data_IF_733171548834
#
_entry.id   IF_733171548834
#
_cell.length_a   1.000
_cell.length_b   1.000
_cell.length_c   1.000
_cell.angle_alpha   90.00
_cell.angle_beta   90.00
_cell.angle_gamma   90.00
#
_symmetry.space_group_name_H-M   'P 1'
#
loop_
_entity.id
_entity.type
_entity.pdbx_description
1 polymer ?
#
# COMPACT_ATOMS: atom_id res chain seq x y z
N UNK A 1 4.42 -31.05 62.26
CA UNK A 1 5.26 -31.87 61.16
C UNK A 1 4.56 -31.28 60.06
N UNK A 2 5.73 -30.11 59.34
CA UNK A 2 5.79 -29.27 58.91
C UNK A 2 4.94 -29.44 57.21
N UNK A 3 3.95 -28.06 56.81
CA UNK A 3 3.75 -28.27 55.78
C UNK A 3 3.81 -27.16 55.14
N UNK A 4 5.04 -27.31 54.38
CA UNK A 4 5.36 -26.15 53.24
C UNK A 4 4.01 -25.89 52.08
N UNK A 5 3.54 -25.03 52.37
CA UNK A 5 2.16 -24.84 51.17
C UNK A 5 3.26 -23.77 50.27
N UNK A 6 4.08 -24.35 49.46
CA UNK A 6 4.69 -23.73 48.15
C UNK A 6 3.70 -23.17 47.52
N UNK A 7 3.51 -21.78 47.45
CA UNK A 7 2.55 -21.31 46.34
C UNK A 7 3.13 -21.38 45.24
N UNK A 8 2.73 -22.22 44.23
CA UNK A 8 3.35 -21.80 42.85
C UNK A 8 2.55 -20.41 41.92
N UNK A 9 3.13 -19.27 42.32
CA UNK A 9 2.67 -17.96 41.07
C UNK A 9 2.75 -18.69 40.49
N UNK A 10 1.56 -19.09 39.12
CA UNK A 10 1.43 -18.91 38.03
C UNK A 10 2.05 -17.61 37.39
N UNK A 11 3.45 -17.31 36.61
CA UNK A 11 3.54 -16.41 35.67
C UNK A 11 3.00 -16.36 34.98
N UNK A 12 1.94 -15.70 34.25
CA UNK A 12 1.07 -16.15 33.30
C UNK A 12 1.65 -14.83 32.33
N UNK A 13 2.77 -15.52 31.67
CA UNK A 13 3.77 -14.45 30.20
C UNK A 13 2.32 -14.15 29.61
N UNK A 14 1.44 -13.11 29.94
CA UNK A 14 1.00 -12.38 28.82
C UNK A 14 1.98 -11.97 27.67
N UNK A 15 2.07 -13.20 26.72
CA UNK A 15 3.00 -13.43 25.52
C UNK A 15 1.60 -11.56 24.69
N UNK A 16 2.80 -10.55 24.85
CA UNK A 16 2.25 -9.47 24.24
C UNK A 16 2.09 -9.68 22.85
N UNK A 17 1.54 -9.99 21.93
CA UNK A 17 1.08 -10.29 20.94
C UNK A 17 1.64 -9.28 19.78
N UNK A 18 3.01 -9.05 19.66
CA UNK A 18 3.04 -8.17 18.94
C UNK A 18 2.34 -8.49 17.41
N UNK A 19 2.14 -7.29 17.15
CA UNK A 19 1.07 -7.04 16.10
C UNK A 19 1.48 -7.44 14.58
N UNK A 20 1.31 -9.09 14.10
CA UNK A 20 1.54 -10.13 13.58
C UNK A 20 0.87 -9.33 12.14
N UNK A 21 1.45 -8.65 10.87
CA UNK A 21 0.98 -7.45 9.75
C UNK A 21 -0.47 -9.08 9.16
N UNK A 22 -1.47 -8.04 9.59
CA UNK A 22 -2.48 -9.43 9.05
C UNK A 22 -2.43 -9.21 7.61
N UNK A 23 -2.60 -10.81 6.79
CA UNK A 23 -2.18 -10.91 5.72
C UNK A 23 -1.67 -12.20 5.27
N UNK A 24 -1.30 -12.42 4.25
CA UNK A 24 -0.56 -13.51 3.51
C UNK A 24 0.76 -14.25 2.98
N UNK A 25 1.07 -15.09 3.25
CA UNK A 25 2.31 -15.60 2.93
C UNK A 25 1.80 -16.36 1.05
N UNK A 26 2.97 -16.01 0.31
CA UNK A 26 2.82 -16.79 -1.13
C UNK A 26 3.80 -17.31 -1.40
N UNK A 27 3.97 -18.50 -1.93
CA UNK A 27 4.53 -19.11 -2.80
C UNK A 27 4.83 -18.93 -4.21
N UNK A 28 5.42 -18.66 -4.89
CA UNK A 28 5.22 -18.83 -6.45
C UNK A 28 5.89 -19.68 -7.10
N UNK A 29 5.71 -20.86 -7.95
CA UNK A 29 6.99 -22.14 -8.82
C UNK A 29 6.02 -21.73 -10.17
N UNK A 30 7.11 -21.12 -11.05
CA UNK A 30 7.19 -21.31 -12.81
C UNK A 30 8.19 -22.37 -13.28
N UNK A 31 7.90 -23.00 -13.94
CA UNK A 31 8.59 -23.75 -14.25
C UNK A 31 8.67 -24.04 -16.25
N UNK A 32 9.95 -24.13 -16.76
CA UNK A 32 9.36 -23.95 -18.20
C UNK A 32 9.82 -25.78 -18.41
N UNK A 33 9.32 -26.42 -19.61
CA UNK A 33 9.80 -27.55 -19.97
C UNK A 33 11.09 -27.70 -19.52
N UNK A 34 12.05 -27.04 -20.10
CA UNK A 34 13.56 -27.40 -20.17
C UNK A 34 14.52 -27.01 -19.31
N UNK A 35 13.85 -26.56 -17.92
CA UNK A 35 13.88 -26.37 -16.51
C UNK A 35 14.71 -27.66 -16.39
N UNK A 36 16.37 -27.83 -15.24
CA UNK A 36 16.47 -28.42 -14.99
C UNK A 36 16.09 -28.86 -13.38
N UNK A 37 15.92 -30.31 -13.73
CA UNK A 37 15.33 -31.23 -12.44
C UNK A 37 13.94 -30.77 -12.46
N UNK A 38 13.46 -30.92 -13.52
CA UNK A 38 11.78 -30.48 -13.34
C UNK A 38 11.29 -31.98 -14.45
N UNK A 39 10.21 -32.26 -13.62
CA UNK A 39 9.38 -33.68 -13.98
C UNK A 39 8.17 -33.12 -15.23
N UNK A 40 8.33 -33.97 -16.43
CA UNK A 40 7.54 -33.59 -17.43
C UNK A 40 7.67 -32.14 -17.90
N UNK A 41 6.68 -31.42 -18.23
CA UNK A 41 6.86 -30.02 -18.55
C UNK A 41 6.72 -28.92 -17.42
N UNK A 42 6.72 -29.31 -16.31
CA UNK A 42 6.84 -28.03 -15.20
C UNK A 42 5.87 -27.97 -14.83
N UNK A 43 5.53 -27.13 -13.60
CA UNK A 43 3.88 -26.45 -12.83
C UNK A 43 4.22 -25.25 -12.75
N UNK A 44 2.94 -24.57 -13.29
CA UNK A 44 2.48 -23.06 -12.28
C UNK A 44 1.92 -23.30 -10.99
N UNK A 45 2.77 -23.28 -10.23
CA UNK A 45 1.94 -23.45 -8.66
C UNK A 45 2.10 -22.39 -8.08
N UNK A 46 1.15 -21.73 -7.59
CA UNK A 46 0.33 -20.55 -6.24
C UNK A 46 -0.07 -21.17 -5.51
N UNK A 47 1.13 -21.06 -4.56
CA UNK A 47 0.49 -21.29 -3.00
C UNK A 47 -0.09 -19.88 -2.03
N UNK A 48 -0.90 -19.98 -1.59
CA UNK A 48 -1.04 -19.10 -0.20
C UNK A 48 -1.56 -19.53 0.92
N UNK A 49 -0.49 -19.21 2.20
CA UNK A 49 -0.65 -19.46 3.31
C UNK A 49 -0.58 -21.20 3.19
N UNK A 50 0.32 -22.10 2.03
CA UNK A 50 0.28 -23.02 2.04
C UNK A 50 0.04 -24.12 0.96
N UNK A 51 -1.44 -23.66 0.94
CA UNK A 51 -2.50 -23.89 0.44
C UNK A 51 -2.21 -23.53 -1.18
N UNK A 52 -2.20 -24.61 -2.23
CA UNK A 52 -2.52 -24.46 -3.81
C UNK A 52 -3.28 -23.97 -4.33
N UNK A 53 -3.48 -23.23 -5.42
CA UNK A 53 -4.79 -22.55 -5.94
C UNK A 53 -4.77 -22.27 -7.24
N UNK A 54 -3.30 -22.07 -8.33
CA UNK A 54 -3.20 -22.57 -9.80
C UNK A 54 -3.81 -23.35 -10.36
N UNK A 55 -4.29 -23.12 -11.26
CA UNK A 55 -4.58 -24.35 -12.39
C UNK A 55 -3.99 -25.65 -13.07
N UNK A 56 -2.63 -25.05 -12.92
CA UNK A 56 -1.66 -26.28 -13.50
C UNK A 56 -1.46 -26.30 -14.84
N UNK A 57 -2.19 -24.98 -15.87
CA UNK A 57 -2.02 -25.33 -17.05
C UNK A 57 -1.39 -24.85 -17.97
N UNK A 58 -0.72 -25.30 -19.16
CA UNK A 58 0.12 -24.32 -20.12
C UNK A 58 -0.20 -23.04 -20.03
N UNK A 59 0.55 -22.06 -19.78
CA UNK A 59 0.57 -20.88 -20.25
C UNK A 59 0.66 -20.01 -19.01
N UNK A 60 -0.26 -18.70 -18.92
CA UNK A 60 -0.17 -17.93 -17.88
C UNK A 60 -1.45 -18.30 -16.97
N UNK A 61 -0.93 -18.59 -15.71
CA UNK A 61 -1.56 -19.08 -14.31
C UNK A 61 -1.69 -17.88 -13.62
N UNK A 62 -3.11 -17.27 -12.93
CA UNK A 62 -3.41 -16.62 -12.41
C UNK A 62 -4.52 -16.96 -11.00
N UNK A 63 -4.11 -16.33 -9.89
CA UNK A 63 -4.87 -16.54 -8.63
C UNK A 63 -5.17 -14.83 -8.17
N UNK A 64 -6.05 -14.63 -7.94
CA UNK A 64 -7.00 -13.34 -7.14
C UNK A 64 -7.35 -13.44 -6.55
N UNK A 65 -7.49 -12.34 -5.64
CA UNK A 65 -7.69 -12.45 -3.93
C UNK A 65 -7.97 -10.41 -3.90
N UNK A 66 -8.92 -10.32 -2.74
CA UNK A 66 -9.07 -8.91 -2.23
C UNK A 66 -7.77 -8.75 -1.43
N UNK A 67 -7.53 -7.07 -1.56
CA UNK A 67 -6.34 -6.75 -1.06
C UNK A 67 -6.80 -6.00 0.48
N UNK A 68 -8.17 -6.32 0.73
CA UNK A 68 -8.83 -5.46 1.84
C UNK A 68 -9.33 -6.92 2.51
N UNK A 69 -9.52 -7.81 2.04
CA UNK A 69 -10.16 -8.71 2.72
C UNK A 69 -9.05 -10.49 3.19
N UNK A 70 -7.88 -10.14 1.95
CA UNK A 70 -7.31 -10.91 1.24
C UNK A 70 -8.94 -12.49 0.83
N UNK A 71 -9.94 -11.74 0.77
CA UNK A 71 -10.80 -13.54 0.40
C UNK A 71 -10.41 -13.28 -0.81
N UNK A 72 -10.33 -14.83 -1.95
CA UNK A 72 -10.24 -15.28 -2.97
C UNK A 72 -11.47 -14.86 -3.80
N UNK A 73 -11.22 -14.49 -5.05
CA UNK A 73 -12.00 -13.78 -5.74
C UNK A 73 -12.07 -14.87 -7.10
N UNK A 74 -10.60 -15.11 -7.76
CA UNK A 74 -11.07 -16.38 -8.68
C UNK A 74 -9.52 -17.02 -9.61
N UNK A 75 -9.56 -17.61 -10.11
CA UNK A 75 -8.15 -18.27 -11.20
C UNK A 75 -8.82 -18.69 -11.81
N UNK A 76 -7.72 -17.96 -13.32
CA UNK A 76 -7.52 -18.40 -14.37
C UNK A 76 -6.42 -19.24 -15.16
N UNK A 77 -6.55 -19.44 -15.92
CA UNK A 77 -5.48 -19.98 -17.33
C UNK A 77 -5.40 -19.58 -18.61
N UNK A 78 -4.54 -19.43 -19.47
CA UNK A 78 -4.39 -18.67 -20.82
C UNK A 78 -3.19 -19.07 -21.60
N UNK A 79 -3.56 -20.29 -22.22
CA UNK A 79 -2.72 -20.94 -22.96
C UNK A 79 -2.13 -20.17 -24.38
N UNK A 80 -1.16 -18.80 -23.75
CA UNK A 80 -0.11 -18.67 -24.61
C UNK A 80 0.70 -19.00 -25.53
N UNK A 81 0.51 -20.28 -25.76
CA UNK A 81 1.72 -21.48 -26.41
C UNK A 81 0.14 -21.65 -27.61
N UNK A 82 -0.65 -22.13 -27.42
CA UNK A 82 -1.62 -22.85 -28.37
C UNK A 82 -2.53 -22.24 -28.58
N UNK A 83 -2.65 -21.26 -28.23
CA UNK A 83 -4.28 -20.33 -28.68
C UNK A 83 -3.91 -18.82 -28.46
N UNK A 84 -4.76 -18.43 -29.92
CA UNK A 84 -3.63 -17.22 -30.50
C UNK A 84 -4.75 -16.12 -29.66
N UNK A 85 -5.89 -15.82 -29.39
CA UNK A 85 -6.55 -14.63 -28.11
C UNK A 85 -6.24 -15.01 -26.86
N UNK A 86 -5.69 -16.13 -26.15
CA UNK A 86 -5.27 -16.36 -25.09
C UNK A 86 -4.75 -15.12 -24.38
N UNK A 87 -3.72 -14.14 -25.02
CA UNK A 87 -3.32 -12.88 -24.13
C UNK A 87 -4.51 -11.74 -24.27
N UNK A 88 -5.69 -11.51 -25.05
CA UNK A 88 -6.91 -11.09 -25.40
C UNK A 88 -7.66 -11.53 -24.24
N UNK A 89 -8.02 -12.44 -23.81
CA UNK A 89 -8.85 -13.35 -22.50
C UNK A 89 -7.67 -13.00 -21.37
N UNK A 90 -6.58 -13.00 -21.18
CA UNK A 90 -5.78 -12.76 -20.04
C UNK A 90 -5.86 -11.06 -19.87
N UNK A 91 -6.12 -10.17 -20.88
CA UNK A 91 -6.62 -8.58 -20.35
C UNK A 91 -7.54 -8.31 -19.62
N UNK A 92 -8.49 -8.99 -20.58
CA UNK A 92 -10.19 -8.76 -19.84
C UNK A 92 -10.12 -9.65 -18.99
N UNK A 93 -9.92 -10.67 -18.17
CA UNK A 93 -9.33 -11.28 -17.18
C UNK A 93 -9.62 -10.46 -15.85
N UNK A 94 -8.05 -10.04 -16.15
CA UNK A 94 -7.42 -9.28 -15.24
C UNK A 94 -8.26 -7.64 -15.05
N UNK A 95 -8.45 -7.03 -15.97
CA UNK A 95 -9.20 -5.05 -16.45
C UNK A 95 -10.72 -5.80 -15.66
N UNK A 96 -10.68 -6.92 -15.60
CA UNK A 96 -12.73 -6.94 -15.14
C UNK A 96 -12.28 -7.32 -13.75
N UNK A 97 -11.49 -7.38 -13.50
CA UNK A 97 -10.94 -7.26 -11.56
C UNK A 97 -11.09 -5.91 -11.37
N UNK A 98 -11.81 -5.72 -9.78
CA UNK A 98 -12.15 -4.30 -9.29
C UNK A 98 -10.50 -3.93 -8.90
N UNK A 99 -10.30 -2.66 -8.40
CA UNK A 99 -9.18 -1.67 -8.06
C UNK A 99 -8.99 -2.48 -7.05
N UNK A 100 -8.01 -2.23 -6.05
CA UNK A 100 -7.94 -3.11 -4.95
C UNK A 100 -7.89 -4.95 -4.95
N UNK A 101 -7.29 -5.58 -5.94
CA UNK A 101 -7.04 -6.96 -6.70
C UNK A 101 -5.66 -7.12 -6.17
N UNK A 102 -4.96 -8.68 -5.31
CA UNK A 102 -3.56 -8.77 -5.66
C UNK A 102 -4.08 -10.02 -6.60
N UNK A 103 -2.78 -10.15 -7.43
CA UNK A 103 -3.40 -10.64 -8.92
C UNK A 103 -1.17 -11.45 -8.61
N UNK A 104 -1.61 -12.69 -7.98
CA UNK A 104 -0.18 -13.67 -8.22
C UNK A 104 -0.66 -14.44 -9.87
N UNK A 105 0.76 -14.59 -10.39
CA UNK A 105 0.49 -15.20 -11.62
C UNK A 105 2.25 -15.79 -11.91
N UNK A 106 2.14 -16.70 -12.33
CA UNK A 106 2.91 -18.35 -13.16
C UNK A 106 3.04 -18.17 -14.48
N UNK A 107 4.10 -18.85 -14.93
CA UNK A 107 3.68 -19.24 -16.27
C UNK A 107 4.25 -20.79 -16.14
N UNK A 108 3.55 -21.93 -16.77
CA UNK A 108 3.82 -23.12 -16.94
C UNK A 108 4.33 -23.91 -18.46
N UNK A 109 5.86 -24.22 -18.85
CA UNK A 109 5.47 -24.81 -19.94
C UNK A 109 6.10 -23.74 -20.69
N UNK A 110 5.19 -23.26 -21.68
CA UNK A 110 5.73 -21.92 -22.22
C UNK A 110 4.53 -20.89 -22.40
N UNK A 111 4.92 -19.74 -22.48
CA UNK A 111 3.97 -18.69 -22.51
C UNK A 111 4.04 -17.95 -23.58
N UNK A 112 5.27 -17.98 -24.65
CA UNK A 112 5.95 -16.82 -25.44
C UNK A 112 5.44 -17.86 -26.85
N UNK A 113 5.01 -17.90 -27.43
CA UNK A 113 4.84 -18.58 -28.66
C UNK A 113 3.33 -17.12 -29.20
N UNK A 114 2.12 -17.76 -28.68
CA UNK A 114 1.49 -16.87 -28.95
C UNK A 114 1.14 -15.51 -28.14
N UNK A 115 2.49 -15.37 -27.55
CA UNK A 115 2.19 -13.70 -27.07
C UNK A 115 1.74 -12.36 -28.13
N UNK A 116 0.92 -11.83 -28.03
CA UNK A 116 0.40 -10.71 -28.22
C UNK A 116 1.05 -9.49 -27.15
N UNK A 117 1.75 -8.34 -27.92
CA UNK A 117 2.55 -7.72 -26.70
C UNK A 117 1.16 -6.61 -26.41
N UNK A 118 0.61 -6.20 -27.51
CA UNK A 118 -0.85 -4.94 -27.29
C UNK A 118 -1.54 -5.34 -26.26
N UNK A 119 -1.65 -6.69 -25.73
CA UNK A 119 -2.45 -7.70 -24.90
C UNK A 119 -2.07 -7.26 -23.73
N UNK A 120 -0.68 -9.16 -23.71
CA UNK A 120 -0.24 -9.12 -22.59
C UNK A 120 0.79 -8.37 -22.35
N UNK A 121 1.35 -7.32 -22.40
CA UNK A 121 1.63 -6.45 -21.85
C UNK A 121 0.92 -5.43 -21.04
N UNK A 122 -0.23 -4.85 -21.38
CA UNK A 122 -0.73 -4.23 -21.50
C UNK A 122 -1.26 -4.87 -19.63
N UNK A 123 -1.87 -6.33 -19.70
CA UNK A 123 -2.50 -7.40 -18.59
C UNK A 123 -1.68 -7.11 -17.73
N UNK A 124 -0.13 -7.60 -17.70
CA UNK A 124 0.85 -7.38 -16.90
C UNK A 124 1.10 -5.79 -16.33
N UNK A 125 1.52 -4.92 -16.95
CA UNK A 125 1.59 -3.34 -16.62
C UNK A 125 0.06 -2.71 -15.94
N UNK A 126 -0.96 -3.12 -16.16
CA UNK A 126 -2.35 -3.23 -15.26
C UNK A 126 -2.19 -3.47 -14.02
N UNK A 127 -0.97 -4.54 -13.45
CA UNK A 127 -1.12 -5.76 -11.80
C UNK A 127 -0.05 -4.89 -11.46
N UNK A 128 1.19 -3.45 -12.16
CA UNK A 128 2.28 -3.17 -12.09
C UNK A 128 3.51 -3.97 -12.45
N UNK A 129 3.35 -5.03 -13.70
CA UNK A 129 4.71 -5.65 -13.93
C UNK A 129 5.15 -4.22 -14.54
N UNK A 130 6.80 -4.49 -14.90
CA UNK A 130 7.64 -3.64 -15.74
C UNK A 130 8.55 -4.07 -16.53
N UNK A 131 8.35 -3.66 -17.89
CA UNK A 131 8.60 -4.27 -18.96
C UNK A 131 10.24 -4.45 -18.79
N UNK A 132 11.39 -5.17 -19.47
CA UNK A 132 10.86 -6.14 -20.10
C UNK A 132 9.91 -7.63 -19.70
N UNK A 133 9.02 -8.35 -20.33
CA UNK A 133 8.50 -9.48 -19.95
C UNK A 133 9.28 -10.55 -20.47
N UNK A 134 8.29 -11.66 -20.19
CA UNK A 134 9.32 -13.15 -20.60
C UNK A 134 8.58 -13.34 -22.15
N UNK A 135 9.86 -13.73 -22.88
CA UNK A 135 9.62 -13.68 -24.60
C UNK A 135 10.63 -15.29 -25.10
N UNK A 136 11.34 -15.55 -24.25
CA UNK A 136 11.65 -16.42 -24.68
C UNK A 136 11.23 -17.56 -24.55
N UNK A 137 11.21 -18.76 -25.61
CA UNK A 137 10.40 -19.84 -25.79
C UNK A 137 10.69 -20.94 -24.30
N UNK A 138 9.71 -21.41 -23.49
CA UNK A 138 9.94 -22.28 -22.61
C UNK A 138 10.78 -21.44 -21.26
N UNK A 139 10.87 -19.86 -20.94
CA UNK A 139 11.25 -19.48 -20.10
C UNK A 139 10.44 -19.18 -18.75
N UNK A 140 10.61 -18.94 -17.74
CA UNK A 140 10.09 -19.17 -16.70
C UNK A 140 9.69 -17.85 -16.38
N UNK A 141 8.10 -17.30 -15.42
CA UNK A 141 8.12 -15.62 -14.87
C UNK A 141 7.06 -15.98 -14.01
N UNK A 142 7.23 -15.51 -12.95
CA UNK A 142 6.18 -14.96 -12.15
C UNK A 142 6.15 -13.74 -11.57
N UNK A 143 4.97 -13.30 -11.18
CA UNK A 143 4.68 -11.61 -10.54
C UNK A 143 3.65 -12.21 -9.37
N UNK A 144 4.30 -11.14 -8.29
CA UNK A 144 2.96 -10.83 -7.48
C UNK A 144 2.45 -9.41 -7.33
N UNK A 145 1.46 -9.07 -8.51
CA UNK A 145 1.17 -8.03 -9.06
C UNK A 145 -0.50 -7.45 -7.75
N UNK A 146 -0.40 -6.36 -8.69
CA UNK A 146 -1.74 -5.45 -7.81
C UNK A 146 -2.57 -4.50 -8.74
N UNK A 147 -3.82 -4.86 -8.68
CA UNK A 147 -4.76 -3.98 -9.71
C UNK A 147 -5.09 -2.83 -8.62
N UNK A 148 -5.05 -1.80 -9.15
CA UNK A 148 -4.86 -0.51 -8.33
C UNK A 148 -4.02 0.41 -8.66
N UNK A 149 -3.64 1.89 -8.03
CA UNK A 149 -2.65 2.67 -7.76
C UNK A 149 -2.64 3.06 -6.39
N UNK A 150 -1.70 3.52 -5.41
CA UNK A 150 -0.22 3.54 -5.54
C UNK A 150 -0.05 1.94 -6.00
N UNK A 151 1.13 1.30 -6.85
CA UNK A 151 1.61 -0.27 -6.08
C UNK A 151 2.19 -0.57 -4.58
N UNK A 152 1.83 -1.18 -4.12
CA UNK A 152 2.17 -1.96 -2.78
C UNK A 152 3.66 -2.55 -3.01
N UNK A 153 4.99 -2.22 -2.14
CA UNK A 153 5.67 -2.07 -1.79
C UNK A 153 6.37 -3.71 -1.91
N UNK A 154 5.62 -4.38 -2.03
CA UNK A 154 5.85 -6.02 -2.35
C UNK A 154 5.51 -6.65 -3.67
N UNK A 155 4.12 -5.75 -4.53
CA UNK A 155 4.26 -5.81 -5.30
C UNK A 155 5.75 -5.66 -6.52
N UNK A 156 6.36 -6.86 -7.03
CA UNK A 156 7.13 -7.46 -7.92
C UNK A 156 7.13 -8.05 -8.64
N UNK A 157 7.79 -8.49 -9.84
CA UNK A 157 7.87 -9.61 -10.70
C UNK A 157 9.63 -10.36 -10.81
N UNK A 158 9.62 -11.63 -11.43
CA UNK A 158 11.24 -11.77 -11.78
C UNK A 158 10.83 -12.90 -12.93
N UNK A 159 11.87 -13.05 -13.60
CA UNK A 159 11.97 -14.32 -14.83
C UNK A 159 13.42 -15.06 -15.02
N UNK A 160 13.25 -16.06 -15.75
CA UNK A 160 14.73 -16.90 -15.78
C UNK A 160 14.87 -17.19 -17.28
N UNK A 161 15.62 -17.50 -17.77
CA UNK A 161 15.66 -17.56 -19.26
C UNK A 161 15.19 -19.28 -19.52
N UNK A 162 15.36 -20.01 -20.72
CA UNK A 162 14.94 -21.54 -20.84
C UNK A 162 16.29 -21.89 -20.11
N UNK A 163 16.15 -23.04 -19.50
CA UNK A 163 16.80 -23.35 -19.01
C UNK A 163 17.86 -23.10 -17.04
N UNK A 164 16.99 -21.80 -17.10
CA UNK A 164 17.53 -21.40 -15.85
C UNK A 164 16.69 -21.39 -14.65
N UNK A 165 15.67 -21.77 -14.93
CA UNK A 165 14.72 -22.03 -13.79
C UNK A 165 14.54 -23.80 -13.26
N UNK A 166 14.40 -23.96 -11.99
CA UNK A 166 12.79 -23.40 -12.16
C UNK A 166 12.96 -21.84 -11.26
N UNK A 167 11.90 -21.17 -11.56
CA UNK A 167 11.83 -19.82 -10.89
C UNK A 167 10.98 -19.76 -10.11
N UNK A 168 11.13 -19.33 -8.49
CA UNK A 168 11.09 -19.60 -6.55
C UNK A 168 10.63 -18.32 -6.58
N UNK A 169 9.54 -17.47 -6.29
CA UNK A 169 9.46 -16.32 -5.56
C UNK A 169 8.42 -16.66 -4.31
N UNK A 170 8.59 -16.21 -3.19
CA UNK A 170 7.69 -16.26 -2.33
C UNK A 170 7.52 -14.74 -2.04
N UNK A 171 6.39 -14.22 -0.65
CA UNK A 171 6.78 -13.00 -0.02
C UNK A 171 5.20 -13.33 0.90
N UNK A 172 5.17 -12.10 1.68
CA UNK A 172 4.25 -11.59 2.52
C UNK A 172 2.95 -10.26 1.56
N UNK A 173 1.65 -10.77 1.54
CA UNK A 173 0.92 -9.71 1.50
C UNK A 173 0.28 -9.22 2.17
N UNK A 174 0.10 -7.87 2.93
CA UNK A 174 -0.23 -7.04 3.88
C UNK A 174 -1.24 -6.84 3.52
N UNK A 175 -2.45 -7.36 4.01
CA UNK A 175 -3.55 -6.65 4.21
C UNK A 175 -4.16 -6.45 5.55
N UNK A 176 -4.02 -4.52 5.34
CA UNK A 176 -5.18 -4.07 6.69
C UNK A 176 -6.51 -4.81 6.85
N UNK A 177 -6.52 -5.56 7.28
CA UNK A 177 -7.79 -6.22 8.42
C UNK A 177 -8.02 -5.59 9.56
N UNK A 178 -9.13 -5.11 9.71
CA UNK A 178 -8.91 -4.33 10.94
C UNK A 178 -8.61 -2.65 11.42
N UNK A 179 -7.90 -2.44 10.33
CA UNK A 179 -7.34 -0.79 10.70
C UNK A 179 -6.16 -0.77 10.06
N UNK A 180 -5.74 0.71 10.55
CA UNK A 180 -4.25 1.17 10.45
C UNK A 180 -3.94 1.72 11.15
N UNK A 181 -2.99 1.43 11.59
CA UNK A 181 -1.67 2.40 12.43
C UNK A 181 -1.54 3.56 11.84
N UNK A 182 -1.55 4.74 12.42
CA UNK A 182 -0.79 5.83 11.87
C UNK A 182 0.44 6.94 13.21
N UNK A 183 1.05 7.40 12.17
CA UNK A 183 1.79 8.35 12.76
C UNK A 183 2.02 9.81 12.23
N UNK A 184 1.36 11.07 12.42
CA UNK A 184 1.61 11.97 11.77
C UNK A 184 2.31 12.68 13.02
N UNK A 185 3.60 13.49 12.40
CA UNK A 185 4.29 14.54 12.85
C UNK A 185 4.82 15.48 12.20
N UNK A 186 4.29 16.84 12.80
CA UNK A 186 4.61 18.03 12.58
C UNK A 186 5.26 19.22 13.03
N UNK A 187 6.23 19.69 12.28
CA UNK A 187 7.51 20.46 13.07
C UNK A 187 7.47 21.82 12.16
N UNK A 188 7.72 22.86 13.12
CA UNK A 188 7.72 24.31 12.46
C UNK A 188 9.49 24.40 12.88
N UNK A 189 9.38 25.64 12.02
CA UNK A 189 11.48 25.81 11.89
C UNK A 189 12.07 26.35 12.74
N UNK A 190 11.30 26.80 14.45
CA UNK A 190 12.07 27.07 15.36
C UNK A 190 11.57 26.17 16.36
N UNK A 191 11.21 24.87 16.31
CA UNK A 191 10.80 23.77 17.63
C UNK A 191 11.78 23.08 17.81
N UNK A 192 12.07 22.89 19.41
CA UNK A 192 13.11 22.19 19.87
C UNK A 192 13.68 20.94 18.85
N UNK A 193 15.06 20.36 19.19
CA UNK A 193 15.83 19.42 18.28
C UNK A 193 15.84 19.68 16.66
N UNK A 194 15.88 20.58 16.20
CA UNK A 194 16.07 20.87 14.96
C UNK A 194 17.22 21.05 14.64
N UNK A 195 18.50 19.88 13.77
CA UNK A 195 20.10 20.58 13.71
C UNK A 195 20.10 21.55 12.85
N UNK A 196 21.09 22.51 13.11
CA UNK A 196 21.90 23.55 12.69
C UNK A 196 21.56 23.48 10.78
N UNK A 197 21.19 25.04 10.42
CA UNK A 197 20.99 24.70 8.79
C UNK A 197 20.25 24.31 8.63
N UNK A 198 19.45 23.99 9.43
CA UNK A 198 18.23 22.54 8.59
C UNK A 198 16.62 23.39 9.50
N UNK A 199 15.62 22.77 8.78
CA UNK A 199 14.15 23.12 9.27
C UNK A 199 13.19 22.13 9.43
N UNK A 200 12.34 22.79 10.47
CA UNK A 200 10.99 21.21 11.09
C UNK A 200 10.83 20.61 9.58
N UNK A 201 10.40 19.53 9.92
CA UNK A 201 9.91 18.30 9.09
C UNK A 201 8.82 17.52 9.13
N UNK A 202 8.04 17.44 8.13
CA UNK A 202 6.84 16.35 8.16
C UNK A 202 6.82 14.89 7.79
N UNK A 203 6.57 14.16 8.79
CA UNK A 203 6.38 12.67 8.88
C UNK A 203 5.12 12.17 8.95
N UNK A 204 4.21 11.28 7.87
CA UNK A 204 3.60 10.84 7.98
C UNK A 204 3.64 9.24 7.58
N UNK A 205 3.48 8.36 8.73
CA UNK A 205 3.55 7.05 8.25
C UNK A 205 2.87 6.39 8.71
N UNK A 206 2.47 4.94 8.29
CA UNK A 206 1.64 3.70 8.50
C UNK A 206 1.96 2.52 8.92
N UNK A 207 1.20 1.67 9.76
CA UNK A 207 1.15 0.29 9.95
C UNK A 207 2.94 0.02 10.38
N UNK A 208 3.94 0.98 11.53
CA UNK A 208 4.94 1.10 12.27
C UNK A 208 5.57 0.81 10.89
N UNK A 209 5.46 1.40 9.91
CA UNK A 209 6.65 1.36 8.72
C UNK A 209 7.30 2.79 8.89
N UNK A 210 7.88 3.05 10.21
CA UNK A 210 8.52 4.60 10.27
C UNK A 210 9.79 4.39 9.36
N UNK A 211 10.59 3.44 8.56
CA UNK A 211 11.47 3.98 7.39
C UNK A 211 10.64 4.66 6.17
N UNK A 212 9.22 4.39 6.02
CA UNK A 212 9.10 5.14 4.91
C UNK A 212 7.87 6.39 5.34
N UNK A 213 8.25 7.49 4.40
CA UNK A 213 7.67 8.56 4.70
C UNK A 213 6.85 9.02 3.89
N UNK A 214 5.62 9.41 3.85
CA UNK A 214 4.37 9.32 2.99
C UNK A 214 4.26 10.58 2.81
N UNK A 215 5.01 11.28 3.37
CA UNK A 215 4.32 13.32 3.49
C UNK A 215 5.56 13.33 2.28
N UNK A 216 5.01 14.43 1.19
CA UNK A 216 5.69 14.91 -0.21
C UNK A 216 6.92 15.90 0.46
N UNK A 217 7.29 15.87 1.63
CA UNK A 217 8.20 16.91 2.61
C UNK A 217 8.29 18.18 1.84
N UNK A 218 7.12 18.97 1.20
CA UNK A 218 7.62 20.23 1.21
C UNK A 218 6.85 21.29 2.04
N UNK A 219 7.52 22.66 1.81
CA UNK A 219 7.21 23.58 2.78
C UNK A 219 5.42 23.80 3.08
N UNK A 220 5.22 24.03 4.36
CA UNK A 220 3.44 24.25 4.30
C UNK A 220 2.65 23.11 4.79
N UNK A 221 1.22 22.77 4.19
CA UNK A 221 0.79 21.48 4.66
C UNK A 221 1.03 20.36 3.86
N UNK A 222 1.76 19.34 4.28
CA UNK A 222 1.39 17.58 3.15
C UNK A 222 0.45 16.86 3.77
N UNK A 223 -0.03 16.62 3.15
CA UNK A 223 -1.24 15.86 3.04
C UNK A 223 -0.91 13.93 2.53
N UNK A 224 -1.57 13.26 3.12
CA UNK A 224 -2.11 12.08 2.53
C UNK A 224 -3.66 11.17 2.76
N UNK A 225 -3.96 10.89 1.83
CA UNK A 225 -5.18 10.36 1.28
C UNK A 225 -5.30 9.03 1.12
N UNK A 226 -6.18 8.50 2.13
CA UNK A 226 -6.42 6.90 2.51
C UNK A 226 -7.16 6.73 2.09
N UNK A 227 -8.14 5.72 0.79
CA UNK A 227 -9.36 4.36 1.44
C UNK A 227 -9.58 4.40 2.45
N UNK A 228 -11.01 4.82 3.14
CA UNK A 228 -11.13 4.04 4.55
C UNK A 228 -11.75 2.98 4.57
N UNK A 229 -12.08 2.29 3.58
CA UNK A 229 -12.38 1.10 3.58
C UNK A 229 -11.31 -0.13 3.47
N UNK A 230 -10.28 0.75 2.37
CA UNK A 230 -8.95 -0.79 2.15
C UNK A 230 -7.51 0.07 2.89
N UNK A 231 -7.55 0.74 3.56
CA UNK A 231 -6.68 1.02 4.04
C UNK A 231 -4.98 1.75 2.91
N UNK A 232 -5.19 1.94 1.93
CA UNK A 232 -4.60 2.09 1.00
C UNK A 232 -4.75 3.75 0.61
N UNK A 233 -3.03 4.09 0.34
CA UNK A 233 -2.51 5.46 0.53
C UNK A 233 -3.25 5.76 -1.05
N UNK A 234 -4.23 6.49 -1.51
CA UNK A 234 -4.59 7.06 -2.83
C UNK A 234 -3.42 8.39 -3.61
N UNK A 235 -3.17 9.25 -2.83
CA UNK A 235 -1.96 9.76 -2.85
C UNK A 235 -2.01 10.77 -2.17
N UNK A 236 -0.24 11.31 -2.33
CA UNK A 236 0.36 12.55 -1.42
C UNK A 236 0.24 13.37 -1.83
N UNK A 237 -0.27 14.70 -1.11
CA UNK A 237 0.45 15.85 -1.87
C UNK A 237 0.96 17.30 -0.64
N UNK A 238 1.67 18.07 -1.34
CA UNK A 238 2.16 19.51 -0.54
C UNK A 238 1.36 20.62 -1.00
N UNK A 239 0.85 21.52 -0.44
CA UNK A 239 0.66 22.86 -0.19
C UNK A 239 1.71 23.90 0.52
N UNK A 240 2.26 24.40 -0.57
CA UNK A 240 3.18 26.00 0.63
C UNK A 240 2.26 26.75 0.36
N UNK A 241 1.64 27.01 1.41
CA UNK A 241 0.84 27.88 2.07
C UNK A 241 1.44 29.18 2.63
N UNK A 242 2.57 29.25 3.29
CA UNK A 242 3.80 29.75 3.16
C UNK A 242 3.75 30.92 1.99
N UNK A 243 4.58 30.60 0.78
CA UNK A 243 4.67 31.08 -0.48
C UNK A 243 3.29 32.14 -1.02
N UNK A 244 2.14 30.99 -0.98
CA UNK A 244 1.32 31.53 -2.24
C UNK A 244 -0.12 31.46 -1.53
N UNK A 245 -0.74 32.73 -1.18
CA UNK A 245 -2.45 32.53 -1.41
C UNK A 245 -2.98 31.54 -1.53
N UNK A 246 -3.11 31.22 -3.58
CA UNK A 246 -3.11 30.37 -4.51
C UNK A 246 -3.44 28.92 -3.65
N UNK A 247 -2.35 28.24 -3.32
CA UNK A 247 -2.40 27.26 -2.52
C UNK A 247 -3.32 26.77 -1.44
N UNK A 248 -3.77 27.73 -0.98
CA UNK A 248 -5.18 27.48 -0.17
C UNK A 248 -5.64 27.05 -0.99
N UNK A 249 -6.28 27.62 -1.91
CA UNK A 249 -7.39 27.34 -2.87
C UNK A 249 -7.35 26.23 -3.36
N UNK A 250 -6.16 25.31 -3.59
CA UNK A 250 -5.68 24.55 -4.58
C UNK A 250 -5.87 23.08 -2.98
N UNK A 251 -5.68 23.41 -2.16
CA UNK A 251 -5.71 22.64 -1.04
C UNK A 251 -7.19 22.48 -0.92
N UNK A 252 -8.26 23.39 -0.74
CA UNK A 252 -9.77 23.28 -1.05
C UNK A 252 -9.64 22.55 -1.81
N UNK A 253 -9.60 22.80 -3.35
CA UNK A 253 -10.46 21.94 -4.10
C UNK A 253 -9.74 20.56 -4.24
N UNK A 254 -8.36 20.63 -3.60
CA UNK A 254 -8.09 19.04 -3.42
C UNK A 254 -8.67 18.08 -2.99
N UNK A 255 -8.79 18.81 -1.29
CA UNK A 255 -10.14 17.85 -0.29
C UNK A 255 -11.50 17.58 -0.75
N UNK A 256 -11.86 18.79 -1.52
CA UNK A 256 -13.30 18.95 -1.62
C UNK A 256 -13.08 17.47 -2.86
N UNK A 257 -12.05 17.69 -3.54
CA UNK A 257 -12.63 16.61 -4.83
C UNK A 257 -12.47 14.96 -4.21
N UNK A 258 -12.11 14.68 -3.13
CA UNK A 258 -11.32 13.56 -2.83
C UNK A 258 -12.96 12.82 -2.17
N UNK A 259 -12.68 11.46 -2.43
CA UNK A 259 -13.71 10.53 -2.70
C UNK A 259 -14.67 10.53 -1.16
N UNK A 260 -15.82 10.75 -0.56
CA UNK A 260 -16.68 10.85 0.46
C UNK A 260 -15.60 9.85 1.79
N UNK A 261 -15.36 8.47 1.20
CA UNK A 261 -14.89 7.12 1.76
C UNK A 261 -13.17 7.69 1.85
N UNK A 262 -13.03 8.51 2.25
CA UNK A 262 -10.84 9.08 2.41
C UNK A 262 -10.62 9.31 3.88
N UNK A 263 -9.64 8.74 4.77
CA UNK A 263 -9.27 9.26 5.75
C UNK A 263 -8.04 10.51 5.41
N UNK A 264 -7.58 11.31 5.80
CA UNK A 264 -6.97 12.58 5.31
C UNK A 264 -5.69 12.57 6.70
N UNK A 265 -4.83 12.54 6.38
CA UNK A 265 -4.18 12.95 7.45
C UNK A 265 -2.70 14.09 6.90
N UNK A 266 -2.43 15.06 8.26
CA UNK A 266 -1.87 16.17 7.49
C UNK A 266 -0.57 16.53 8.49
N UNK A 267 0.08 17.28 8.37
CA UNK A 267 1.33 17.35 9.16
C UNK A 267 1.58 19.32 8.21
N UNK A 268 1.99 19.91 8.96
CA UNK A 268 2.97 21.40 8.79
C UNK A 268 4.16 20.94 8.73
N UNK A 269 5.12 21.83 7.58
CA UNK A 269 6.67 20.95 7.34
C UNK A 269 6.97 22.86 7.21
N UNK A 270 8.06 23.32 8.19
CA UNK A 270 8.50 24.69 8.64
C UNK A 270 7.28 26.19 8.72
N UNK A 271 6.94 26.72 7.65
CA UNK A 271 5.38 27.45 7.82
C UNK A 271 4.32 27.06 7.02
N UNK A 272 2.75 27.08 7.55
CA UNK A 272 1.95 27.18 6.94
C UNK A 272 0.96 28.53 7.06
N UNK A 273 1.39 29.56 7.92
CA UNK A 273 0.30 30.33 8.29
C UNK A 273 0.55 31.54 7.30
N UNK A 274 1.78 32.38 6.71
CA UNK A 274 2.25 33.77 6.18
C UNK A 274 0.95 33.88 4.94
N UNK A 275 0.46 32.96 3.96
CA UNK A 275 -1.02 33.36 3.48
C UNK A 275 -2.17 32.46 3.77
N UNK A 276 -2.33 31.85 4.64
CA UNK A 276 -3.34 31.06 5.24
C UNK A 276 -4.62 32.07 5.75
N UNK A 277 -5.74 31.97 4.59
CA UNK A 277 -6.80 32.54 4.31
C UNK A 277 -7.76 31.60 4.69
N UNK A 278 -9.10 32.38 4.26
CA UNK A 278 -10.76 31.17 4.33
C UNK A 278 -10.61 29.91 3.19
N UNK A 279 -9.89 30.19 2.48
CA UNK A 279 -9.97 28.76 1.72
C UNK A 279 -9.04 27.41 2.53
N UNK A 280 -8.29 28.08 3.06
CA UNK A 280 -7.49 27.14 3.91
C UNK A 280 -8.12 26.86 4.77
N UNK A 281 -8.79 27.89 5.89
CA UNK A 281 -9.91 27.44 6.57
C UNK A 281 -11.21 26.41 6.42
N UNK A 282 -11.79 26.63 5.31
CA UNK A 282 -12.48 25.67 4.51
C UNK A 282 -12.07 24.30 3.97
N UNK A 283 -10.81 24.28 3.75
CA UNK A 283 -10.26 23.21 3.69
C UNK A 283 -10.08 22.26 4.84
N UNK A 284 -9.67 22.68 5.87
CA UNK A 284 -9.44 22.07 6.87
C UNK A 284 -10.99 21.96 7.78
N UNK A 285 -11.90 22.45 7.65
CA UNK A 285 -13.43 21.98 7.87
C UNK A 285 -13.94 20.91 7.35
N UNK A 286 -13.40 20.79 6.39
CA UNK A 286 -14.01 19.55 5.23
C UNK A 286 -13.19 18.25 5.63
N UNK A 287 -12.56 18.22 6.36
CA UNK A 287 -11.84 16.89 7.12
C UNK A 287 -12.27 17.10 8.66
N UNK A 288 -12.46 18.03 9.26
CA UNK A 288 -12.91 18.00 11.02
C UNK A 288 -11.94 18.82 11.30
N UNK A 289 -10.95 19.56 11.06
CA UNK A 289 -10.08 20.10 11.68
C UNK A 289 -10.06 21.66 11.37
N UNK A 290 -9.08 22.31 12.60
CA UNK A 290 -9.52 23.93 12.16
C UNK A 290 -8.09 23.94 12.57
N UNK A 291 -7.07 25.23 12.59
CA UNK A 291 -6.03 25.79 12.47
C UNK A 291 -6.03 27.32 13.41
N UNK A 292 -4.94 27.37 13.93
CA UNK A 292 -4.43 28.80 14.92
C UNK A 292 -3.52 28.61 15.51
N UNK A 293 -2.59 27.62 15.24
CA UNK A 293 -1.00 27.63 15.64
C UNK A 293 -0.62 28.65 15.36
N UNK A 294 -0.30 29.99 14.31
CA UNK A 294 0.34 30.97 13.63
C UNK A 294 1.45 30.80 13.11
N UNK A 295 2.37 31.60 12.93
CA UNK A 295 3.66 31.55 12.28
C UNK A 295 4.54 30.40 12.46
N UNK A 296 4.99 29.68 11.96
CA UNK A 296 5.87 28.76 11.79
C UNK A 296 5.52 27.25 13.27
N UNK A 297 4.04 27.74 13.28
CA UNK A 297 3.12 26.47 14.36
C UNK A 297 3.67 25.19 13.81
N UNK A 298 3.41 24.10 14.52
CA UNK A 298 3.33 22.68 13.94
C UNK A 298 1.69 22.76 14.43
N UNK A 299 1.18 21.35 13.13
CA UNK A 299 0.00 20.99 13.21
C UNK A 299 0.25 19.80 12.80
N UNK A 300 -0.31 18.70 13.05
CA UNK A 300 -0.95 17.17 12.90
C UNK A 300 -2.30 17.24 12.83
N UNK A 301 -2.72 16.16 11.74
CA UNK A 301 -3.85 15.89 11.79
C UNK A 301 -4.36 14.50 11.58
N UNK A 302 -5.75 14.20 11.63
CA UNK A 302 -6.19 12.63 11.45
C UNK A 302 -7.79 13.42 11.41
N UNK A 303 -7.92 13.25 9.74
CA UNK A 303 -9.55 13.76 9.34
C UNK A 303 -10.38 12.47 8.52
N UNK A 304 -11.61 12.61 8.08
CA UNK A 304 -12.10 12.19 7.29
C UNK A 304 -13.13 12.98 6.61
N UNK A 305 -12.89 12.92 4.88
CA UNK A 305 -13.76 14.14 3.82
C UNK A 305 -15.23 13.65 4.21
N UNK A 306 -15.86 12.33 4.59
CA UNK A 306 -17.05 12.32 4.41
C UNK A 306 -18.09 12.46 5.20
N UNK A 307 -19.07 12.35 5.58
CA UNK A 307 -20.23 12.43 6.65
C UNK A 307 -21.00 11.23 7.05
N UNK A 308 -21.45 10.76 8.01
CA UNK A 308 -21.10 11.43 9.55
C UNK A 308 -19.98 11.36 9.62
N UNK A 309 -19.29 12.19 10.51
CA UNK A 309 -17.80 12.71 10.89
C UNK A 309 -17.53 11.68 11.70
N UNK A 310 -16.56 10.64 11.69
CA UNK A 310 -15.79 9.89 12.55
C UNK A 310 -15.66 10.32 13.91
N UNK A 311 -15.67 9.57 15.09
CA UNK A 311 -15.08 9.82 16.50
C UNK A 311 -13.91 10.14 16.50
N UNK A 312 -12.94 9.15 15.59
CA UNK A 312 -11.72 9.10 15.95
C UNK A 312 -10.77 10.65 15.17
N UNK A 313 -11.36 11.60 14.36
CA UNK A 313 -11.19 12.68 13.83
C UNK A 313 -10.74 13.07 15.07
N UNK A 314 -9.32 13.80 14.87
CA UNK A 314 -8.58 14.83 15.72
C UNK A 314 -7.37 15.24 15.33
N UNK A 315 -7.25 16.42 16.03
CA UNK A 315 -6.11 17.44 15.62
C UNK A 315 -5.20 17.60 16.54
N UNK A 316 -3.84 18.04 16.61
CA UNK A 316 -3.22 18.38 17.30
C UNK A 316 -2.19 19.78 16.90
N UNK A 317 -1.84 20.89 17.79
CA UNK A 317 -1.44 21.87 17.15
C UNK A 317 -1.02 22.91 18.36
N UNK A 318 0.23 23.60 17.68
CA UNK A 318 1.03 24.11 19.00
C UNK A 318 1.63 25.36 18.25
N UNK A 319 2.25 26.35 18.63
CA UNK A 319 2.65 27.47 18.63
C UNK A 319 4.21 27.28 18.19
N UNK A 320 4.50 28.26 17.51
CA UNK A 320 6.02 28.53 17.26
C UNK A 320 6.66 28.06 18.45
N UNK A 321 7.86 27.40 18.71
CA UNK A 321 8.69 27.02 19.75
C UNK A 321 7.97 26.06 20.75
N UNK A 322 7.00 25.87 20.30
CA UNK A 322 6.06 25.07 21.52
C UNK A 322 5.56 23.28 20.61
N UNK A 323 6.07 22.86 19.63
CA UNK A 323 6.15 22.23 19.06
C UNK A 323 7.18 21.12 18.98
N UNK A 324 7.79 20.00 18.61
CA UNK A 324 6.52 19.73 17.55
C UNK A 324 5.20 18.63 17.92
N UNK A 325 4.27 18.47 17.08
CA UNK A 325 3.31 18.00 17.16
C UNK A 325 2.93 16.64 16.80
N UNK A 326 2.43 15.28 17.64
CA UNK A 326 2.41 13.98 17.21
C UNK A 326 1.20 13.89 17.48
N UNK A 327 0.59 13.01 16.49
CA UNK A 327 -0.45 12.07 16.56
C UNK A 327 -0.27 10.98 16.43
N UNK A 328 -0.63 9.87 17.12
CA UNK A 328 -0.01 8.13 16.58
C UNK A 328 -1.51 7.87 17.38
N UNK A 329 -2.15 6.34 16.58
CA UNK A 329 -3.01 5.67 16.99
C UNK A 329 -3.60 4.50 15.94
N UNK A 330 -4.72 4.08 16.10
CA UNK A 330 -5.18 2.93 15.45
C UNK A 330 -6.71 3.80 14.83
N UNK A 331 -6.89 3.24 13.58
CA UNK A 331 -8.00 3.66 12.65
C UNK A 331 -8.69 2.33 12.58
N UNK A 332 -9.51 1.76 13.27
CA UNK A 332 -10.80 0.36 12.70
C UNK A 332 -10.92 0.85 11.19
N UNK A 333 -11.09 0.16 9.64
CA UNK A 333 -11.25 0.16 9.26
C UNK A 333 -12.39 -0.50 8.82
N UNK A 334 -13.69 -0.79 8.36
CA UNK A 334 -14.71 -1.25 8.27
C UNK A 334 -14.48 -2.82 7.17
N UNK A 335 -14.57 -3.77 7.61
CA UNK A 335 -14.16 -5.15 6.90
C UNK A 335 -15.30 -5.44 5.48
#
# INVERSE_FOLDING_TARGET
MNLFVCLLLACLVVVNTQNVPLGFTYSILSEGCNDRKVAGCGLASIYRNGGQLSLRRRGYNFVAFSSVTGNYHSRASFDTFANKDACRQMYNWIRSRPTQTVVLGAIQDEGSVQFVPGYCDKALELIGGQKPFQRQYRGSFAIAGYRGLPKPYWARQQKLLSSEGPLRMSGFVQIPVGGISYRVFSQGCEDPGIPSGTCGVARINLNNQFATNLAPRGRGYNFVAINSKSGLVLESRSFDTFCCSINCKRMYDWIKALNPQTIVLGAIQDEANSKFNNDCKNALALIGASYSSGYRGSHSIIGYRGNPKPTWIRHSQRTKTNGPTVLSGYIQIPV
#
